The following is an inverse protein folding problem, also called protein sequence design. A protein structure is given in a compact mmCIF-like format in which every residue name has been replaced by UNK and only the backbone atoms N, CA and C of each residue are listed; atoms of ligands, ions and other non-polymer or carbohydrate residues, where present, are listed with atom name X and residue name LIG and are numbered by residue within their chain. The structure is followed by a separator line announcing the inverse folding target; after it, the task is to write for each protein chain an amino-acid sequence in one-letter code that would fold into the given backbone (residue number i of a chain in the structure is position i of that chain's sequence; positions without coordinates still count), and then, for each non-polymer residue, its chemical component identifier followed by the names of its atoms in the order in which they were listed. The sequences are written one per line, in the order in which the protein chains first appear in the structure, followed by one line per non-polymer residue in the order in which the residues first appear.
data_IF_853840005435
#
_entry.id   IF_853840005435
#
_cell.length_a   1.000
_cell.length_b   1.000
_cell.length_c   1.000
_cell.angle_alpha   90.00
_cell.angle_beta   90.00
_cell.angle_gamma   90.00
#
_symmetry.space_group_name_H-M   'P 1'
#
loop_
_entity.id
_entity.type
_entity.pdbx_description
1 polymer ?
#
# COMPACT_ATOMS: atom_id res chain seq x y z
N UNK A 1 -18.51 61.60 34.69
CA UNK A 1 -18.28 60.79 34.87
C UNK A 1 -19.34 59.96 35.13
N UNK A 2 -19.70 59.07 33.88
CA UNK A 2 -20.13 57.57 34.74
C UNK A 2 -20.60 56.78 33.25
N UNK A 3 -20.20 55.67 33.17
CA UNK A 3 -20.46 55.06 31.93
C UNK A 3 -21.12 53.82 32.62
N UNK A 4 -22.40 53.93 32.32
CA UNK A 4 -22.59 52.57 32.65
C UNK A 4 -22.75 50.82 32.17
N UNK A 5 -22.41 49.85 33.24
CA UNK A 5 -21.45 48.86 32.78
C UNK A 5 -22.36 47.59 32.36
N UNK A 6 -21.93 47.41 30.96
CA UNK A 6 -22.78 46.22 30.13
C UNK A 6 -22.76 45.08 30.75
N UNK A 7 -24.55 44.31 31.34
CA UNK A 7 -24.90 43.14 31.32
C UNK A 7 -24.97 42.16 30.71
N UNK A 8 -23.59 41.73 30.82
CA UNK A 8 -22.71 40.53 29.64
C UNK A 8 -23.98 39.50 30.19
N UNK A 9 -24.73 38.69 28.83
CA UNK A 9 -25.43 37.43 28.57
C UNK A 9 -25.25 36.39 29.02
N UNK A 10 -24.89 36.32 30.24
CA UNK A 10 -24.68 35.48 31.04
C UNK A 10 -25.77 33.81 31.04
N UNK A 11 -27.10 34.40 30.70
CA UNK A 11 -28.38 33.44 30.18
C UNK A 11 -28.06 32.57 29.61
N UNK A 12 -27.43 33.20 28.31
CA UNK A 12 -27.59 32.06 27.10
C UNK A 12 -26.35 31.25 27.39
N UNK A 13 -25.04 31.93 27.94
CA UNK A 13 -23.78 30.61 28.42
C UNK A 13 -24.34 29.70 29.16
N UNK A 14 -24.75 29.69 30.06
CA UNK A 14 -25.60 29.17 30.92
C UNK A 14 -26.71 28.08 30.04
N UNK A 15 -27.30 28.20 29.32
CA UNK A 15 -28.17 27.34 28.30
C UNK A 15 -27.12 26.72 27.70
N UNK A 16 -26.63 27.21 26.78
CA UNK A 16 -25.47 26.66 26.00
C UNK A 16 -25.00 25.04 27.13
N UNK A 17 -24.66 25.87 28.07
CA UNK A 17 -23.62 24.56 28.95
C UNK A 17 -24.14 24.07 29.44
N UNK A 18 -25.38 23.77 29.64
CA UNK A 18 -26.54 22.80 29.92
C UNK A 18 -27.13 22.27 28.82
N UNK A 19 -27.12 22.58 27.64
CA UNK A 19 -27.51 22.01 27.05
C UNK A 19 -26.16 20.78 26.41
N UNK A 20 -24.78 21.38 26.24
CA UNK A 20 -23.48 20.47 26.22
C UNK A 20 -24.36 19.21 27.46
N UNK A 21 -23.85 19.87 28.88
CA UNK A 21 -23.60 18.39 29.76
C UNK A 21 -25.20 17.52 29.34
N UNK A 22 -26.34 17.80 29.52
CA UNK A 22 -27.22 16.94 28.49
C UNK A 22 -26.80 15.87 27.47
N UNK A 23 -26.25 16.77 26.07
CA UNK A 23 -26.00 15.82 25.23
C UNK A 23 -24.82 14.98 25.31
N UNK A 24 -23.66 15.34 26.24
CA UNK A 24 -23.30 14.49 26.58
C UNK A 24 -23.10 13.34 27.32
N UNK A 25 -23.70 13.79 28.66
CA UNK A 25 -25.02 12.66 28.95
C UNK A 25 -25.48 11.57 28.79
N UNK A 26 -26.32 11.84 27.37
CA UNK A 26 -26.90 10.77 26.57
C UNK A 26 -25.91 10.62 25.43
N UNK A 27 -25.25 11.28 25.02
CA UNK A 27 -23.88 10.12 24.29
C UNK A 27 -23.04 9.22 25.49
N UNK A 28 -22.74 9.42 26.53
CA UNK A 28 -21.79 8.35 27.58
C UNK A 28 -23.19 7.11 27.59
N UNK A 29 -24.66 7.33 27.81
CA UNK A 29 -25.35 6.15 28.06
C UNK A 29 -25.42 5.35 26.42
N UNK A 30 -25.36 6.32 25.32
CA UNK A 30 -25.63 5.28 24.24
C UNK A 30 -24.22 4.75 23.91
N UNK A 31 -23.23 5.22 24.76
CA UNK A 31 -21.76 4.31 23.93
C UNK A 31 -21.66 3.20 24.28
N UNK A 32 -22.67 2.50 23.77
CA UNK A 32 -22.12 0.69 23.34
C UNK A 32 -20.66 0.78 22.63
N UNK A 33 -19.78 0.84 23.45
CA UNK A 33 -18.32 1.14 22.62
C UNK A 33 -18.38 -0.69 22.82
N UNK A 34 -18.03 -0.89 21.38
CA UNK A 34 -17.87 -2.58 21.01
C UNK A 34 -17.24 -2.89 21.57
N UNK A 35 -16.14 -3.17 22.36
CA UNK A 35 -15.18 -3.83 22.80
C UNK A 35 -15.00 -4.96 21.78
N UNK A 36 -15.25 -4.95 20.32
CA UNK A 36 -14.82 -6.39 20.24
C UNK A 36 -13.55 -7.38 21.68
N UNK A 37 -14.07 -7.71 22.27
CA UNK A 37 -13.28 -8.69 23.01
C UNK A 37 -12.83 -9.63 22.13
N UNK A 38 -11.82 -9.99 21.87
CA UNK A 38 -11.29 -10.91 21.24
C UNK A 38 -11.20 -12.25 22.46
N UNK A 39 -12.42 -13.08 22.29
CA UNK A 39 -12.27 -14.27 22.58
C UNK A 39 -11.09 -15.00 22.90
N UNK A 40 -10.20 -14.87 23.88
CA UNK A 40 -8.65 -15.71 23.76
C UNK A 40 -9.60 -17.06 23.16
N UNK A 41 -9.30 -17.51 22.31
CA UNK A 41 -9.60 -18.96 22.12
C UNK A 41 -8.74 -19.81 23.21
N UNK A 42 -10.09 -20.62 23.65
CA UNK A 42 -8.96 -21.86 24.53
C UNK A 42 -8.54 -22.59 23.86
N UNK A 43 -7.13 -22.91 24.84
CA UNK A 43 -6.00 -23.98 24.17
C UNK A 43 -6.84 -24.95 23.45
N UNK A 44 -6.93 -25.23 22.05
CA UNK A 44 -7.23 -26.49 21.72
C UNK A 44 -6.29 -27.58 21.45
N UNK A 45 -6.46 -29.02 22.60
CA UNK A 45 -5.75 -29.75 22.64
C UNK A 45 -5.26 -30.31 21.42
N UNK A 46 -3.99 -30.13 20.64
CA UNK A 46 -4.55 -30.77 19.31
C UNK A 46 -3.61 -32.09 19.29
N UNK A 47 -4.96 -33.11 19.51
CA UNK A 47 -4.65 -34.35 19.53
C UNK A 47 -3.37 -34.71 18.62
N UNK A 48 -2.16 -35.12 18.37
CA UNK A 48 -1.73 -35.41 16.97
C UNK A 48 -2.47 -36.66 16.20
N UNK A 49 -2.85 -36.05 15.35
CA UNK A 49 -3.74 -37.27 14.10
C UNK A 49 -2.83 -38.30 13.98
N UNK A 50 -2.95 -39.25 13.59
CA UNK A 50 -2.40 -40.57 13.29
C UNK A 50 -1.49 -40.07 11.63
N UNK A 51 -0.12 -40.48 11.64
CA UNK A 51 0.16 -40.18 10.57
C UNK A 51 -0.60 -40.68 9.43
N UNK A 52 -0.91 -39.92 8.40
CA UNK A 52 -1.86 -40.40 7.31
C UNK A 52 -0.95 -41.42 6.43
N UNK A 53 -1.37 -42.90 6.16
CA UNK A 53 -0.71 -43.83 5.28
C UNK A 53 0.17 -42.46 3.98
N UNK A 54 1.16 -42.68 3.78
CA UNK A 54 1.74 -41.75 2.41
C UNK A 54 1.43 -42.61 1.36
N UNK A 55 0.07 -42.32 0.97
CA UNK A 55 0.13 -42.84 -0.71
C UNK A 55 0.94 -42.82 -1.50
N UNK A 56 1.72 -43.68 -2.28
CA UNK A 56 2.54 -43.90 -3.36
C UNK A 56 2.20 -43.35 -4.18
N UNK A 57 2.13 -42.40 -4.89
CA UNK A 57 2.42 -41.65 -6.26
C UNK A 57 1.66 -43.05 -7.56
N UNK A 58 0.77 -42.77 -8.01
CA UNK A 58 0.27 -43.79 -8.89
C UNK A 58 1.37 -43.89 -9.85
N UNK A 59 1.80 -45.20 -10.49
CA UNK A 59 2.64 -45.33 -11.11
C UNK A 59 2.35 -45.05 -12.83
N UNK A 60 2.88 -43.34 -12.96
CA UNK A 60 2.05 -43.27 -14.88
C UNK A 60 2.62 -44.40 -15.38
N UNK A 61 1.88 -44.41 -16.69
CA UNK A 61 2.11 -45.23 -17.46
C UNK A 61 2.74 -44.90 -18.76
N UNK A 62 4.11 -45.74 -18.96
CA UNK A 62 4.95 -44.85 -19.71
C UNK A 62 4.32 -44.85 -20.93
N UNK A 63 3.74 -43.64 -21.34
CA UNK A 63 3.32 -43.09 -22.68
C UNK A 63 4.67 -42.36 -23.30
N UNK A 64 5.02 -43.59 -24.53
CA UNK A 64 6.55 -43.00 -24.90
C UNK A 64 5.92 -41.74 -25.45
N UNK A 65 6.91 -40.71 -25.39
CA UNK A 65 6.48 -39.39 -25.62
C UNK A 65 6.34 -39.25 -27.67
N UNK A 66 5.39 -38.20 -27.89
CA UNK A 66 4.95 -38.38 -29.09
C UNK A 66 6.67 -37.49 -29.91
N UNK A 67 6.67 -38.32 -30.92
CA UNK A 67 7.52 -37.91 -31.68
C UNK A 67 7.42 -36.42 -32.18
N UNK A 68 7.59 -35.49 -31.80
CA UNK A 68 7.33 -34.03 -32.37
C UNK A 68 8.01 -33.81 -34.02
N UNK A 69 7.37 -33.11 -34.65
CA UNK A 69 8.08 -33.21 -35.83
C UNK A 69 9.04 -32.30 -36.40
N UNK A 70 10.15 -32.60 -36.57
CA UNK A 70 11.33 -31.11 -36.61
C UNK A 70 10.93 -30.15 -37.26
N UNK A 71 10.90 -28.98 -37.23
CA UNK A 71 10.21 -28.36 -37.89
C UNK A 71 11.80 -27.27 -38.68
N UNK A 72 12.49 -27.55 -39.57
CA UNK A 72 13.72 -27.11 -39.83
C UNK A 72 13.45 -25.99 -40.57
N UNK A 73 14.08 -24.96 -39.29
CA UNK A 73 13.94 -23.45 -39.69
C UNK A 73 14.84 -23.11 -40.72
N UNK A 74 14.56 -22.57 -41.58
CA UNK A 74 15.15 -21.82 -42.68
C UNK A 74 16.05 -20.92 -42.31
N UNK A 75 17.57 -21.40 -43.01
CA UNK A 75 18.91 -20.11 -42.64
C UNK A 75 18.83 -19.18 -43.01
N UNK A 76 18.34 -18.07 -42.05
CA UNK A 76 18.33 -16.44 -42.85
C UNK A 76 19.98 -16.32 -43.41
N UNK A 77 20.37 -15.63 -44.59
CA UNK A 77 21.33 -15.28 -44.45
C UNK A 77 21.57 -14.11 -43.62
N UNK A 78 22.68 -14.01 -43.06
CA UNK A 78 23.40 -12.90 -42.53
C UNK A 78 24.37 -11.95 -43.52
N UNK A 79 24.12 -11.18 -43.51
CA UNK A 79 24.29 -9.48 -44.06
C UNK A 79 25.35 -9.38 -42.80
N UNK A 80 26.65 -10.00 -43.44
CA UNK A 80 27.89 -9.33 -42.74
C UNK A 80 28.33 -7.57 -43.08
N UNK A 81 27.58 -6.71 -42.47
CA UNK A 81 28.51 -5.14 -42.69
C UNK A 81 29.72 -5.73 -42.35
N UNK A 82 30.58 -5.18 -43.04
CA UNK A 82 32.29 -4.85 -42.49
C UNK A 82 31.86 -3.52 -41.11
N UNK A 83 32.68 -3.56 -40.22
CA UNK A 83 32.69 -3.06 -39.01
C UNK A 83 33.97 -2.25 -39.15
N UNK A 84 34.24 -0.77 -39.62
CA UNK A 84 35.51 -0.33 -39.53
C UNK A 84 36.27 -0.61 -38.38
N UNK A 85 37.88 -0.34 -38.34
CA UNK A 85 38.31 -0.57 -36.83
C UNK A 85 38.34 1.24 -36.38
N UNK A 86 37.78 1.16 -34.76
CA UNK A 86 38.25 2.21 -34.19
C UNK A 86 39.45 2.92 -34.54
N UNK A 87 39.25 4.67 -34.79
CA UNK A 87 40.88 5.26 -35.02
C UNK A 87 40.68 5.53 -33.59
N UNK A 88 42.12 4.84 -33.24
CA UNK A 88 43.16 5.80 -31.51
C UNK A 88 43.35 6.67 -31.85
N UNK A 89 42.78 7.88 -31.51
CA UNK A 89 42.87 9.36 -31.38
C UNK A 89 43.43 9.25 -30.06
N UNK A 90 44.74 9.86 -29.84
CA UNK A 90 45.51 10.01 -28.67
C UNK A 90 44.91 11.20 -28.46
N UNK A 91 45.32 11.65 -27.35
CA UNK A 91 45.03 12.89 -26.57
C UNK A 91 46.02 13.56 -26.92
N UNK A 92 45.83 15.10 -27.03
CA UNK A 92 47.00 16.07 -26.83
C UNK A 92 47.30 16.35 -25.71
N UNK A 93 48.31 16.05 -24.98
CA UNK A 93 48.84 16.99 -23.77
C UNK A 93 48.78 18.80 -23.77
N UNK A 94 47.64 19.06 -22.86
CA UNK A 94 47.81 20.20 -22.70
C UNK A 94 47.55 20.41 -20.82
N UNK A 95 48.80 20.57 -20.43
CA UNK A 95 48.75 21.78 -19.22
C UNK A 95 50.10 22.87 -19.32
N UNK A 96 49.56 24.01 -19.29
CA UNK A 96 50.21 24.85 -18.24
C UNK A 96 48.78 25.61 -17.83
N UNK A 97 49.06 26.22 -16.60
CA UNK A 97 48.26 26.98 -15.59
C UNK A 97 47.98 28.13 -15.71
N UNK A 98 47.23 28.66 -15.37
CA UNK A 98 46.65 29.92 -15.44
C UNK A 98 46.31 30.33 -14.26
N UNK A 99 46.85 31.61 -13.15
CA UNK A 99 46.82 32.03 -11.71
C UNK A 99 45.70 32.75 -11.40
N UNK A 100 44.89 31.92 -10.57
CA UNK A 100 43.53 33.03 -9.90
C UNK A 100 44.45 33.58 -9.03
N UNK A 101 44.39 34.81 -8.54
CA UNK A 101 44.44 35.71 -7.33
C UNK A 101 44.03 35.49 -6.34
N UNK A 102 45.00 35.94 -4.78
CA UNK A 102 44.24 34.87 -3.74
C UNK A 102 43.15 36.48 -3.07
N UNK A 103 42.19 35.80 -2.77
CA UNK A 103 40.87 36.82 -2.10
C UNK A 103 41.63 37.06 -0.87
N UNK A 104 41.67 38.50 -0.68
CA UNK A 104 41.80 39.13 1.31
C UNK A 104 41.10 38.17 2.24
N UNK A 105 41.66 37.81 3.48
CA UNK A 105 40.53 37.11 4.30
C UNK A 105 39.82 38.60 5.12
N UNK A 106 38.48 38.46 4.67
CA UNK A 106 37.35 39.61 5.76
C UNK A 106 37.54 38.23 7.10
N UNK A 107 36.86 40.07 7.96
CA UNK A 107 36.74 39.10 9.18
C UNK A 107 35.79 38.16 9.67
N UNK A 108 36.41 37.22 10.63
CA UNK A 108 35.58 36.03 10.63
C UNK A 108 34.34 36.58 11.58
N UNK A 109 33.08 36.11 10.59
CA UNK A 109 31.52 35.77 11.38
C UNK A 109 31.68 34.23 11.70
N UNK A 110 32.42 33.68 12.60
CA UNK A 110 31.53 32.62 12.91
C UNK A 110 30.54 31.95 13.39
N UNK A 111 29.48 32.45 12.42
CA UNK A 111 28.42 31.55 12.67
C UNK A 111 27.99 30.31 12.54
N UNK A 112 28.07 29.38 13.61
CA UNK A 112 28.01 27.78 13.88
C UNK A 112 27.41 27.63 12.62
N UNK A 113 27.37 27.00 11.35
CA UNK A 113 26.57 26.32 10.36
C UNK A 113 25.79 25.65 11.61
N UNK A 114 23.74 26.23 11.06
CA UNK A 114 22.64 25.59 11.85
C UNK A 114 22.88 24.07 10.77
N UNK A 115 23.14 23.14 11.50
CA UNK A 115 23.03 21.96 11.18
C UNK A 115 21.74 21.69 11.01
N UNK A 116 20.92 21.38 9.77
CA UNK A 116 19.72 21.00 9.42
C UNK A 116 19.24 20.16 10.50
N UNK A 117 18.66 19.88 11.32
CA UNK A 117 18.12 19.16 12.50
C UNK A 117 17.38 17.97 11.63
N UNK A 118 17.82 16.97 11.40
CA UNK A 118 17.33 15.54 10.84
C UNK A 118 16.21 14.97 11.38
N UNK A 119 14.97 15.64 11.43
CA UNK A 119 13.69 15.08 11.44
C UNK A 119 13.71 14.28 10.52
N UNK A 120 13.34 12.60 11.37
CA UNK A 120 12.75 11.71 10.66
C UNK A 120 11.58 11.76 9.16
N UNK A 121 11.67 11.75 8.72
CA UNK A 121 10.19 11.99 7.24
C UNK A 121 8.99 11.36 8.00
N UNK A 122 7.85 12.10 8.40
CA UNK A 122 6.84 11.30 8.67
C UNK A 122 5.79 11.14 7.90
N UNK A 123 5.75 9.64 7.24
CA UNK A 123 5.27 8.77 6.22
C UNK A 123 3.62 8.75 7.00
N UNK A 124 2.87 9.05 6.19
CA UNK A 124 1.18 8.64 6.09
C UNK A 124 1.06 7.66 4.96
N UNK A 125 0.50 6.60 4.79
CA UNK A 125 0.44 5.49 4.50
C UNK A 125 -1.04 5.87 3.57
N UNK A 126 -0.69 5.34 1.93
CA UNK A 126 -2.30 5.86 1.63
C UNK A 126 -3.64 4.56 1.94
N UNK A 127 -4.74 5.63 2.01
CA UNK A 127 -6.19 4.85 2.95
C UNK A 127 -7.50 5.06 1.79
N UNK A 128 -7.77 3.72 1.77
CA UNK A 128 -9.42 3.75 0.92
C UNK A 128 -10.44 4.61 1.27
N UNK A 129 -11.04 5.61 0.03
CA UNK A 129 -11.94 5.86 0.58
C UNK A 129 -13.12 5.64 0.65
N UNK A 130 -13.55 4.30 1.21
CA UNK A 130 -14.72 3.80 1.83
C UNK A 130 -16.19 4.25 1.27
N UNK A 131 -16.33 5.68 1.37
CA UNK A 131 -17.50 5.91 1.15
C UNK A 131 -17.63 6.45 -0.73
N UNK A 132 -16.08 6.13 -1.40
CA UNK A 132 -16.74 5.92 -2.99
C UNK A 132 -16.71 4.55 -3.39
N UNK A 133 -16.13 3.57 -2.52
CA UNK A 133 -15.69 2.11 -3.10
C UNK A 133 -16.52 1.43 -2.64
N UNK A 134 -17.44 0.74 -4.10
CA UNK A 134 -18.39 -0.09 -4.12
C UNK A 134 -17.82 -1.77 -3.72
N UNK A 135 -18.58 -2.50 -2.71
CA UNK A 135 -18.14 -3.31 -2.34
C UNK A 135 -18.04 -4.69 -3.83
N UNK A 136 -16.86 -5.50 -3.43
CA UNK A 136 -16.99 -6.59 -4.75
C UNK A 136 -18.00 -7.25 -4.53
N UNK A 137 -18.76 -7.51 -5.79
CA UNK A 137 -19.95 -8.31 -5.94
C UNK A 137 -19.51 -10.20 -5.71
N UNK A 138 -20.31 -11.16 -5.11
CA UNK A 138 -19.46 -12.57 -4.28
C UNK A 138 -19.90 -13.03 -6.08
N UNK A 139 -18.76 -14.12 -6.46
CA UNK A 139 -18.47 -14.72 -7.82
C UNK A 139 -19.72 -15.74 -7.35
N UNK A 140 -20.62 -15.73 -8.36
CA UNK A 140 -21.89 -16.77 -8.57
C UNK A 140 -21.35 -18.24 -8.18
N UNK A 141 -20.28 -18.64 -8.32
CA UNK A 141 -19.32 -19.74 -8.37
C UNK A 141 -19.15 -19.92 -6.73
N UNK A 142 -18.58 -19.50 -6.67
CA UNK A 142 -18.00 -18.87 -5.13
C UNK A 142 -19.29 -19.47 -4.24
N UNK A 143 -20.07 -18.72 -4.73
CA UNK A 143 -21.17 -18.61 -3.85
C UNK A 143 -22.38 -19.88 -3.71
N UNK A 144 -22.28 -20.45 -4.90
CA UNK A 144 -22.94 -21.88 -4.79
C UNK A 144 -22.15 -23.32 -4.16
N UNK A 145 -20.64 -22.85 -4.06
CA UNK A 145 -20.10 -23.50 -3.41
C UNK A 145 -19.87 -23.20 -2.37
N UNK A 146 -20.36 -22.33 -1.23
CA UNK A 146 -19.88 -22.04 0.15
C UNK A 146 -18.51 -21.66 0.28
N UNK A 147 -17.86 -20.73 -0.99
CA UNK A 147 -16.24 -20.75 -0.68
C UNK A 147 -16.58 -19.12 0.18
N UNK A 148 -15.77 -19.12 1.22
CA UNK A 148 -16.10 -18.45 2.20
C UNK A 148 -14.11 -18.16 2.50
N UNK A 149 -13.50 -16.53 2.60
CA UNK A 149 -11.85 -16.67 2.72
C UNK A 149 -11.70 -15.20 2.96
N UNK A 150 -10.61 -15.11 3.53
CA UNK A 150 -9.67 -13.74 3.41
C UNK A 150 -9.02 -13.07 2.58
N UNK A 151 -9.01 -12.41 1.50
CA UNK A 151 -8.22 -12.31 0.61
C UNK A 151 -7.04 -10.82 0.83
N UNK A 152 -5.59 -10.99 1.23
CA UNK A 152 -5.17 -9.78 1.20
C UNK A 152 -4.21 -9.01 0.18
N UNK A 153 -4.47 -8.00 -0.16
CA UNK A 153 -4.45 -6.93 -1.27
C UNK A 153 -3.26 -5.75 -1.01
N UNK A 154 -2.25 -5.60 -2.00
CA UNK A 154 -1.00 -4.99 -1.72
C UNK A 154 -1.77 -3.99 -3.21
N UNK A 155 -2.14 -2.64 -3.06
CA UNK A 155 -1.98 -1.33 -4.22
C UNK A 155 -1.29 -0.38 -3.94
N UNK A 156 -0.53 -0.14 -5.25
CA UNK A 156 0.27 0.93 -5.32
C UNK A 156 -0.45 1.94 -5.56
N UNK A 157 -0.23 3.19 -4.96
CA UNK A 157 -1.52 4.43 -4.88
C UNK A 157 -0.78 5.76 -5.66
N UNK A 158 -1.08 6.02 -6.47
CA UNK A 158 -0.54 7.29 -7.45
C UNK A 158 -0.88 8.44 -6.30
N UNK A 159 -0.04 9.97 -6.59
CA UNK A 159 -0.47 10.72 -6.32
C UNK A 159 -1.89 11.35 -6.36
N UNK A 160 -2.43 11.16 -7.39
CA UNK A 160 -3.90 11.50 -7.25
C UNK A 160 -4.95 10.68 -6.96
N UNK A 161 -4.46 9.69 -6.14
CA UNK A 161 -5.22 8.69 -5.07
C UNK A 161 -5.63 7.34 -6.13
N UNK A 162 -5.00 7.38 -7.31
CA UNK A 162 -5.86 6.00 -7.99
C UNK A 162 -4.70 5.14 -7.86
N UNK A 163 -5.08 3.65 -8.21
CA UNK A 163 -4.51 2.51 -8.40
C UNK A 163 -3.75 2.51 -9.75
N UNK A 164 -2.07 2.39 -9.54
CA UNK A 164 -1.35 2.45 -10.29
C UNK A 164 -0.93 0.90 -10.30
N UNK A 165 -1.41 0.32 -9.51
CA UNK A 165 -0.58 -1.25 -9.43
C UNK A 165 -1.40 -1.66 -8.21
N UNK A 166 -2.20 -3.28 -8.80
CA UNK A 166 -2.76 -4.11 -7.57
C UNK A 166 -1.90 -5.54 -7.53
N UNK A 167 -1.72 -6.37 -6.60
CA UNK A 167 -1.30 -7.79 -6.49
C UNK A 167 -2.19 -8.48 -5.03
N UNK A 168 -2.41 -9.67 -5.68
CA UNK A 168 -2.70 -10.16 -3.81
C UNK A 168 -1.45 -10.72 -3.15
N UNK A 169 -1.34 -9.88 -1.82
CA UNK A 169 -0.31 -10.81 -1.23
C UNK A 169 -0.71 -11.82 -0.04
N UNK A 170 -1.68 -11.99 -0.41
CA UNK A 170 -2.36 -13.30 0.82
C UNK A 170 -3.96 -13.93 0.11
N UNK A 171 -3.57 -14.96 -0.33
CA UNK A 171 -4.70 -15.57 -0.78
C UNK A 171 -5.86 -16.26 0.28
N UNK A 172 -7.34 -15.56 -0.17
CA UNK A 172 -8.35 -16.41 0.05
C UNK A 172 -8.18 -17.64 0.93
N UNK A 173 -7.79 -18.80 -0.18
CA UNK A 173 -8.27 -19.90 -0.69
C UNK A 173 -8.76 -20.14 -2.10
N UNK A 174 -9.16 -19.01 -2.57
CA UNK A 174 -10.14 -19.51 -3.53
C UNK A 174 -9.88 -18.40 -4.56
N UNK A 175 -9.57 -19.05 -5.84
CA UNK A 175 -8.87 -18.23 -6.91
C UNK A 175 -9.97 -17.06 -7.05
N UNK A 176 -11.11 -17.95 -7.37
CA UNK A 176 -12.39 -16.46 -7.88
C UNK A 176 -13.13 -15.55 -7.08
N UNK A 177 -12.83 -15.94 -5.73
CA UNK A 177 -12.44 -14.77 -4.28
C UNK A 177 -11.54 -13.67 -4.77
N UNK A 178 -10.22 -14.29 -4.83
CA UNK A 178 -9.23 -13.13 -4.86
C UNK A 178 -8.99 -12.66 -6.18
N UNK A 179 -9.61 -12.88 -7.15
CA UNK A 179 -9.77 -12.21 -8.67
C UNK A 179 -10.80 -10.98 -8.53
N UNK A 180 -12.27 -11.70 -7.91
CA UNK A 180 -13.31 -10.62 -7.73
C UNK A 180 -12.67 -9.30 -6.87
N UNK A 181 -12.09 -9.70 -5.47
CA UNK A 181 -11.64 -8.74 -4.83
C UNK A 181 -10.87 -7.53 -5.57
N UNK A 182 -9.71 -8.31 -6.27
CA UNK A 182 -8.68 -7.18 -6.76
C UNK A 182 -9.29 -6.28 -7.95
N UNK A 183 -10.34 -6.96 -8.54
CA UNK A 183 -10.93 -6.07 -9.79
C UNK A 183 -11.69 -5.09 -8.93
N UNK A 184 -12.75 -5.63 -7.79
CA UNK A 184 -13.43 -4.75 -7.52
C UNK A 184 -13.13 -3.18 -7.07
N UNK A 185 -12.11 -3.32 -5.75
CA UNK A 185 -11.11 -2.76 -5.02
C UNK A 185 -10.30 -2.11 -5.84
N UNK A 186 -9.87 -2.39 -7.22
CA UNK A 186 -8.56 -1.86 -8.19
C UNK A 186 -9.38 -0.26 -8.23
N UNK A 187 -10.74 -0.48 -8.53
CA UNK A 187 -11.90 0.71 -9.11
C UNK A 187 -11.90 1.97 -7.92
N UNK A 188 -11.41 1.31 -6.81
CA UNK A 188 -11.46 2.47 -5.93
C UNK A 188 -10.94 3.37 -5.77
N UNK A 189 -11.62 4.88 -5.33
CA UNK A 189 -10.17 6.01 -5.07
C UNK A 189 -9.88 5.81 -3.28
N UNK A 190 -8.39 6.27 -3.36
CA UNK A 190 -7.99 6.20 -2.54
C UNK A 190 -7.79 7.68 -2.15
N UNK A 191 -7.27 7.93 -1.09
CA UNK A 191 -6.28 8.95 -0.17
C UNK A 191 -4.43 8.43 -0.13
N UNK A 192 -3.83 9.69 -1.20
CA UNK A 192 -2.74 9.37 -1.64
C UNK A 192 -1.98 9.08 -0.28
N UNK A 193 -0.93 8.19 -0.17
CA UNK A 193 -0.04 8.55 1.09
C UNK A 193 1.00 9.60 1.12
N UNK A 194 1.16 10.26 2.48
CA UNK A 194 2.31 11.81 2.32
C UNK A 194 3.60 11.56 3.15
N UNK A 195 4.65 12.15 2.40
CA UNK A 195 5.65 12.20 3.37
C UNK A 195 6.17 13.47 3.30
N UNK A 196 6.08 14.25 4.85
CA UNK A 196 5.66 15.57 5.44
C UNK A 196 4.98 16.27 5.23
N UNK A 197 4.00 15.43 4.67
CA UNK A 197 2.36 16.32 3.97
C UNK A 197 1.90 16.62 2.42
N UNK A 198 2.97 15.97 2.01
CA UNK A 198 3.47 15.77 0.66
C UNK A 198 2.84 14.65 0.17
N UNK A 199 2.27 14.62 -0.92
CA UNK A 199 1.50 13.41 -1.82
C UNK A 199 2.60 12.45 -2.43
N UNK A 200 2.66 11.41 -2.29
CA UNK A 200 3.12 10.27 -2.63
C UNK A 200 2.95 9.13 -2.99
N UNK A 201 3.27 8.31 -3.78
CA UNK A 201 3.13 7.02 -4.25
C UNK A 201 3.68 6.43 -3.64
N UNK A 202 2.88 5.02 -2.87
CA UNK A 202 3.00 4.27 -1.84
C UNK A 202 1.83 3.43 -1.96
N UNK A 203 2.59 2.33 -1.48
CA UNK A 203 1.60 0.93 -1.42
C UNK A 203 1.18 1.13 0.07
N UNK A 204 -0.68 0.61 -0.51
CA UNK A 204 -1.52 0.75 0.79
C UNK A 204 -1.48 -1.11 0.65
N UNK A 205 -1.47 -1.55 2.28
CA UNK A 205 -2.22 -3.07 2.08
C UNK A 205 -3.88 -3.15 2.77
N UNK A 206 -4.61 -3.95 2.21
CA UNK A 206 -6.08 -3.82 2.95
C UNK A 206 -6.39 -5.65 2.70
N UNK A 207 -7.27 -5.86 3.81
CA UNK A 207 -7.83 -7.00 4.42
C UNK A 207 -9.51 -6.61 3.56
N UNK A 208 -10.08 -8.44 2.48
CA UNK A 208 -11.10 -8.19 2.25
C UNK A 208 -11.74 -9.66 2.74
N UNK A 209 -12.69 -9.61 3.66
CA UNK A 209 -13.22 -11.00 4.17
C UNK A 209 -14.79 -11.14 3.09
N UNK A 210 -14.91 -12.43 2.96
CA UNK A 210 -15.78 -13.01 2.01
C UNK A 210 -16.87 -13.87 3.03
N UNK A 211 -18.01 -13.64 3.19
CA UNK A 211 -18.63 -14.40 4.15
C UNK A 211 -19.70 -14.39 3.18
N UNK A 212 -20.71 -15.51 4.08
CA UNK A 212 -22.03 -15.80 3.38
C UNK A 212 -22.98 -15.41 4.44
N UNK A 213 -23.78 -14.30 4.31
CA UNK A 213 -24.94 -14.22 5.16
C UNK A 213 -25.96 -15.41 5.01
N UNK A 214 -25.91 -16.07 6.19
CA UNK A 214 -26.44 -17.59 7.08
C UNK A 214 -28.09 -17.26 6.86
#
# INVERSE_FOLDING_TARGET
MNFDTSRKNYSGLAFVAVLHLVAAGIALKHSTILVNRVTEPEPVTVTPLPPEPKVLPPKMPDIAPPKLPVITLPELPILITPVDPPITTAPPDSKPRDKTPPVPPGPDTTRDPIEPVRHKPLNVAAVIDAASCAKPSYPAAALRNGDEGTVTLAFLIGKDGHVASAKVERTSGFRDLDRAALQGLSMCAFKPGSIDGVAQESWARMQYAWRLDG
#
